data_IF_852271811975
#
_entry.id   IF_852271811975
#
_cell.length_a   1.000
_cell.length_b   1.000
_cell.length_c   1.000
_cell.angle_alpha   90.00
_cell.angle_beta   90.00
_cell.angle_gamma   90.00
#
_symmetry.space_group_name_H-M   'P 1'
#
loop_
_entity.id
_entity.type
_entity.pdbx_description
1 polymer ?
#
# COMPACT_ATOMS: atom_id res chain seq x y z
N UNK A 1 -23.97 16.07 8.45
CA UNK A 1 -23.22 15.78 7.61
C UNK A 1 -23.92 13.69 7.68
N UNK A 2 -24.46 13.10 6.54
CA UNK A 2 -25.13 11.95 6.92
C UNK A 2 -24.15 10.93 6.07
N UNK A 3 -23.75 11.12 4.98
CA UNK A 3 -23.60 10.02 3.70
C UNK A 3 -21.98 10.57 3.24
N UNK A 4 -20.78 10.31 2.99
CA UNK A 4 -19.45 10.47 2.82
C UNK A 4 -19.11 9.50 1.71
N UNK A 5 -19.08 9.97 0.62
CA UNK A 5 -18.10 9.11 -0.58
C UNK A 5 -16.33 9.35 -0.47
N UNK A 6 -15.87 8.24 -0.48
CA UNK A 6 -14.30 8.16 -0.10
C UNK A 6 -14.48 7.62 -1.66
N UNK A 7 -12.83 8.26 -2.45
CA UNK A 7 -12.62 7.80 -3.71
C UNK A 7 -11.48 7.29 -3.82
N UNK A 8 -11.00 6.43 -4.60
CA UNK A 8 -9.70 6.12 -4.60
C UNK A 8 -9.66 4.95 -5.61
N UNK A 9 -9.68 4.97 -7.21
CA UNK A 9 -9.36 3.92 -8.10
C UNK A 9 -8.38 3.71 -8.83
N UNK A 10 -7.33 3.53 -7.95
CA UNK A 10 -5.76 2.87 -8.53
C UNK A 10 -5.29 1.88 -7.67
N UNK A 11 -3.97 1.94 -7.34
CA UNK A 11 -3.38 0.57 -7.23
C UNK A 11 -3.52 0.49 -5.30
N UNK A 12 -3.47 -0.85 -4.84
CA UNK A 12 -3.72 -1.93 -3.43
C UNK A 12 -2.85 -0.49 -2.69
N UNK A 13 -1.76 -0.68 -2.91
CA UNK A 13 -0.83 0.69 -1.90
C UNK A 13 -1.81 1.81 -1.79
N UNK A 14 -2.05 1.99 -2.92
CA UNK A 14 -2.42 3.51 -2.48
C UNK A 14 -4.16 3.52 -1.80
N UNK A 15 -4.70 2.94 -2.33
CA UNK A 15 -5.90 2.05 -1.76
C UNK A 15 -6.14 2.24 -0.71
N UNK A 16 -4.96 1.37 0.23
CA UNK A 16 -4.73 1.36 1.50
C UNK A 16 -4.17 2.08 2.30
N UNK A 17 -3.15 3.40 1.54
CA UNK A 17 -2.96 4.20 2.52
C UNK A 17 -3.85 5.63 2.62
N UNK A 18 -5.07 5.03 1.85
CA UNK A 18 -6.43 5.91 1.78
C UNK A 18 -7.67 6.02 2.81
N UNK A 19 -7.47 4.29 3.05
CA UNK A 19 -8.61 3.61 4.26
C UNK A 19 -8.63 4.31 5.40
N UNK A 20 -7.39 5.05 5.97
CA UNK A 20 -7.79 5.79 7.18
C UNK A 20 -7.92 7.22 7.18
N UNK A 21 -8.53 7.25 6.40
CA UNK A 21 -9.82 8.47 6.21
C UNK A 21 -11.33 8.09 6.35
N UNK A 22 -11.64 7.40 6.38
CA UNK A 22 -12.44 6.46 7.18
C UNK A 22 -12.67 6.71 8.48
N UNK A 23 -11.77 6.22 9.23
CA UNK A 23 -11.34 5.75 10.73
C UNK A 23 -11.39 7.74 11.39
N UNK A 24 -10.72 8.36 10.49
CA UNK A 24 -10.84 9.53 11.03
C UNK A 24 -12.20 10.69 11.02
N UNK A 25 -12.65 9.68 9.81
CA UNK A 25 -14.59 10.64 10.00
C UNK A 25 -15.35 10.01 10.87
N UNK A 26 -14.96 8.63 10.93
CA UNK A 26 -15.85 8.08 11.99
C UNK A 26 -15.79 8.74 13.13
N UNK A 27 -14.70 8.79 13.50
CA UNK A 27 -14.25 9.65 14.83
C UNK A 27 -14.94 10.61 14.81
N UNK A 28 -14.55 11.40 14.03
CA UNK A 28 -14.95 13.13 14.13
C UNK A 28 -16.82 12.96 14.15
N UNK A 29 -17.64 11.82 13.27
CA UNK A 29 -18.67 11.99 12.78
C UNK A 29 -19.28 10.52 13.36
N UNK A 30 -19.75 10.46 14.65
CA UNK A 30 -19.96 8.81 15.08
C UNK A 30 -20.79 8.14 13.68
N UNK A 31 -22.22 8.83 13.88
CA UNK A 31 -23.27 8.16 13.02
C UNK A 31 -23.24 8.67 11.18
N UNK A 32 -21.66 9.11 10.92
CA UNK A 32 -21.93 9.15 9.07
C UNK A 32 -21.38 7.77 8.58
N UNK A 33 -22.38 7.74 7.60
CA UNK A 33 -21.97 7.02 6.80
C UNK A 33 -20.99 7.12 5.71
N UNK A 34 -19.91 5.75 5.63
CA UNK A 34 -18.76 6.13 5.00
C UNK A 34 -19.17 4.86 3.44
N UNK A 35 -19.08 5.80 2.37
CA UNK A 35 -19.20 4.52 0.87
C UNK A 35 -17.43 4.93 0.11
N UNK A 36 -16.97 4.12 -0.20
CA UNK A 36 -15.92 3.85 -0.64
C UNK A 36 -15.58 3.70 -1.74
N UNK A 37 -15.63 4.29 -2.80
CA UNK A 37 -15.75 3.67 -4.86
C UNK A 37 -14.00 4.00 -5.04
N UNK A 38 -14.06 2.19 -5.04
CA UNK A 38 -12.82 1.44 -5.81
C UNK A 38 -13.32 0.96 -7.09
N UNK A 39 -11.63 0.20 -7.59
CA UNK A 39 -12.05 -0.42 -8.50
C UNK A 39 -12.26 -2.30 -7.92
N UNK A 40 -12.84 -3.13 -9.21
CA UNK A 40 -13.14 -4.26 -8.70
C UNK A 40 -11.83 -5.17 -8.19
N UNK A 41 -10.80 -5.01 -8.29
CA UNK A 41 -9.60 -5.74 -7.78
C UNK A 41 -9.24 -5.53 -6.47
N UNK A 42 -9.52 -4.12 -6.08
CA UNK A 42 -9.32 -3.82 -4.83
C UNK A 42 -10.43 -3.91 -3.75
N UNK A 43 -11.34 -3.78 -4.31
CA UNK A 43 -12.92 -4.10 -3.44
C UNK A 43 -13.03 -5.41 -2.30
N UNK A 44 -12.20 -6.31 -2.78
CA UNK A 44 -11.98 -7.13 -1.38
C UNK A 44 -11.70 -6.67 0.03
N UNK A 45 -10.25 -5.94 -0.12
CA UNK A 45 -9.61 -5.60 0.77
C UNK A 45 -10.17 -4.09 1.12
N UNK A 46 -10.95 -3.42 0.87
CA UNK A 46 -12.00 -1.71 1.25
C UNK A 46 -13.32 -2.68 1.91
N UNK A 47 -13.77 -4.20 1.90
CA UNK A 47 -14.46 -4.79 2.41
C UNK A 47 -14.20 -5.29 3.63
N UNK A 48 -12.79 -5.31 3.88
CA UNK A 48 -12.30 -5.62 5.15
C UNK A 48 -11.58 -4.55 5.99
N UNK A 49 -11.95 -3.61 5.63
CA UNK A 49 -12.09 -2.24 6.84
C UNK A 49 -13.14 -1.77 7.49
N UNK A 50 -12.54 -1.87 8.61
CA UNK A 50 -13.38 -1.44 9.98
C UNK A 50 -14.73 -0.65 9.64
N UNK A 51 -14.10 0.79 8.98
CA UNK A 51 -15.21 2.34 8.94
C UNK A 51 -15.45 2.22 7.99
N UNK A 52 -15.66 1.55 7.18
CA UNK A 52 -16.08 1.72 5.56
C UNK A 52 -17.51 0.90 5.89
N UNK A 53 -18.19 1.56 5.70
CA UNK A 53 -20.34 0.82 5.66
C UNK A 53 -20.22 0.65 4.01
N UNK A 54 -20.45 0.78 3.13
CA UNK A 54 -20.72 0.77 1.63
C UNK A 54 -19.33 0.61 0.80
N UNK A 55 -18.96 -0.13 -0.36
CA UNK A 55 -18.14 -0.33 -0.91
C UNK A 55 -19.10 -0.31 -2.44
N UNK A 56 -18.65 0.69 -3.44
CA UNK A 56 -18.89 0.84 -4.63
C UNK A 56 -17.97 0.63 -6.00
N UNK A 57 -18.25 -0.21 -6.43
CA UNK A 57 -17.53 -0.66 -7.74
C UNK A 57 -17.23 0.23 -8.85
N UNK A 58 -15.93 0.57 -9.65
CA UNK A 58 -15.84 1.43 -10.28
C UNK A 58 -15.10 0.58 -11.50
N UNK A 59 -15.74 0.66 -12.96
CA UNK A 59 -15.83 -0.06 -13.84
C UNK A 59 -14.99 0.81 -14.79
N UNK A 60 -13.86 1.19 -15.08
CA UNK A 60 -13.61 2.39 -16.55
C UNK A 60 -13.51 1.15 -17.62
N UNK A 61 -13.17 0.56 -17.84
CA UNK A 61 -13.13 -0.79 -18.37
C UNK A 61 -14.42 -1.40 -19.08
N UNK A 62 -15.31 -1.46 -18.41
CA UNK A 62 -16.62 -2.34 -18.32
C UNK A 62 -18.15 -0.90 -18.47
N UNK A 63 -18.45 -1.18 -17.07
CA UNK A 63 -20.20 -0.56 -17.22
C UNK A 63 -20.09 0.74 -17.24
N UNK A 64 -18.47 1.66 -16.67
CA UNK A 64 -18.50 2.81 -16.69
C UNK A 64 -17.67 3.69 -17.53
N UNK A 65 -17.32 2.48 -18.49
CA UNK A 65 -16.71 3.11 -19.77
C UNK A 65 -17.36 4.53 -20.52
N UNK A 66 -16.49 5.21 -20.99
CA UNK A 66 -16.54 6.38 -21.78
C UNK A 66 -18.16 7.38 -21.27
N UNK A 67 -18.59 8.01 -21.67
CA UNK A 67 -19.62 8.98 -21.77
C UNK A 67 -20.96 8.93 -21.11
N UNK A 68 -21.20 7.55 -21.91
CA UNK A 68 -22.57 6.81 -21.34
C UNK A 68 -22.23 6.04 -19.99
N UNK A 69 -21.08 5.11 -19.76
CA UNK A 69 -20.37 4.79 -17.95
C UNK A 69 -20.39 5.98 -17.45
N UNK A 70 -19.95 7.15 -17.80
CA UNK A 70 -20.33 8.44 -16.65
C UNK A 70 -21.79 8.75 -16.43
N UNK A 71 -22.25 9.02 -17.04
CA UNK A 71 -23.73 8.51 -16.86
C UNK A 71 -24.33 7.45 -15.83
N UNK A 72 -23.84 6.52 -15.93
CA UNK A 72 -24.66 5.54 -15.51
C UNK A 72 -23.83 6.09 -13.82
N UNK A 73 -22.43 5.87 -13.95
CA UNK A 73 -21.95 6.52 -12.59
C UNK A 73 -22.44 7.39 -11.60
N UNK A 74 -22.60 8.49 -12.63
CA UNK A 74 -23.48 9.61 -12.23
C UNK A 74 -25.07 9.07 -11.36
N UNK A 75 -25.73 8.52 -12.01
CA UNK A 75 -27.31 8.29 -11.54
C UNK A 75 -26.43 7.46 -10.46
N UNK A 76 -26.03 6.25 -10.45
CA UNK A 76 -25.62 5.82 -8.86
C UNK A 76 -25.02 6.39 -7.85
N UNK A 77 -24.30 7.61 -8.13
CA UNK A 77 -23.86 8.59 -7.09
C UNK A 77 -24.70 9.30 -6.56
N UNK A 78 -25.90 9.90 -7.22
CA UNK A 78 -26.47 10.40 -7.00
C UNK A 78 -27.77 10.16 -6.30
N UNK A 79 -28.08 9.14 -6.44
CA UNK A 79 -28.78 8.34 -5.94
C UNK A 79 -28.41 7.92 -4.16
N UNK A 80 -27.07 7.89 -4.25
CA UNK A 80 -26.42 7.52 -3.01
C UNK A 80 -26.93 8.39 -2.12
N UNK A 81 -26.93 9.74 -2.65
CA UNK A 81 -27.63 11.00 -1.71
C UNK A 81 -26.10 11.66 -0.39
N UNK A 82 -24.96 11.53 -1.70
CA UNK A 82 -23.98 11.77 -0.21
C UNK A 82 -24.21 13.20 -0.35
N UNK A 83 -23.59 13.77 0.76
CA UNK A 83 -23.47 14.92 1.50
C UNK A 83 -21.96 15.41 1.14
N UNK A 84 -20.76 14.73 1.16
CA UNK A 84 -19.40 15.04 0.60
C UNK A 84 -18.89 13.81 -0.22
N UNK A 85 -18.12 14.54 -0.91
CA UNK A 85 -17.01 13.00 -1.70
C UNK A 85 -15.18 13.75 -1.86
N UNK A 86 -14.73 12.71 -1.45
CA UNK A 86 -13.06 13.23 -1.45
C UNK A 86 -12.34 12.41 -2.64
N UNK A 87 -11.72 13.33 -3.78
CA UNK A 87 -11.22 12.54 -4.52
C UNK A 87 -9.56 12.71 -4.40
N UNK A 88 -9.55 11.32 -3.89
CA UNK A 88 -7.74 11.32 -3.76
C UNK A 88 -7.19 10.81 -4.75
N UNK A 89 -7.39 10.84 -5.71
CA UNK A 89 -7.07 10.21 -6.92
C UNK A 89 -7.09 11.29 -7.86
N UNK A 90 -6.49 12.48 -8.19
CA UNK A 90 -7.03 13.45 -9.32
C UNK A 90 -7.50 12.85 -10.71
N UNK A 91 -8.94 12.48 -11.17
CA UNK A 91 -9.16 12.23 -12.19
C UNK A 91 -10.21 13.30 -12.46
N UNK A 92 -9.93 14.13 -14.12
CA UNK A 92 -11.35 14.50 -14.22
C UNK A 92 -12.60 13.93 -14.88
N UNK A 93 -12.84 13.28 -15.10
CA UNK A 93 -14.11 12.73 -15.17
C UNK A 93 -14.89 12.26 -14.17
N UNK A 94 -14.15 11.74 -13.15
CA UNK A 94 -14.34 11.60 -12.05
C UNK A 94 -15.21 12.83 -10.93
N UNK A 95 -14.48 13.84 -11.28
CA UNK A 95 -14.37 15.34 -11.02
C UNK A 95 -15.72 15.78 -11.60
N UNK A 96 -16.06 15.37 -12.68
CA UNK A 96 -16.93 16.22 -13.25
C UNK A 96 -18.55 14.65 -12.86
N UNK A 97 -18.58 13.83 -12.59
CA UNK A 97 -19.30 13.05 -12.39
C UNK A 97 -19.94 13.55 -10.94
N UNK A 98 -18.92 13.75 -10.02
CA UNK A 98 -19.42 14.20 -8.95
C UNK A 98 -20.29 15.79 -8.92
N UNK A 99 -19.66 16.29 -9.85
CA UNK A 99 -20.31 17.65 -9.94
C UNK A 99 -21.98 17.46 -10.36
N UNK A 100 -22.13 16.28 -11.75
CA UNK A 100 -22.89 15.98 -12.39
C UNK A 100 -24.22 15.55 -11.41
N UNK A 101 -23.33 14.34 -10.19
CA UNK A 101 -24.58 13.79 -9.37
C UNK A 101 -25.08 15.21 -8.39
N UNK A 102 -24.61 15.85 -8.47
CA UNK A 102 -25.00 16.68 -7.41
C UNK A 102 -24.74 16.72 -6.20
N UNK A 103 -23.67 16.59 -5.82
CA UNK A 103 -22.55 16.30 -4.33
C UNK A 103 -22.46 17.83 -4.31
N UNK A 104 -22.88 18.28 -2.90
CA UNK A 104 -22.51 19.48 -2.50
C UNK A 104 -21.44 19.81 -2.29
N UNK A 105 -20.62 19.05 -1.62
CA UNK A 105 -19.31 18.84 -1.17
C UNK A 105 -18.44 18.25 -1.87
N UNK A 106 -17.20 18.64 -3.03
CA UNK A 106 -16.48 17.89 -3.29
C UNK A 106 -15.18 18.00 -3.14
N UNK A 107 -14.38 17.82 -2.52
CA UNK A 107 -13.09 18.00 -2.38
C UNK A 107 -11.75 16.94 -2.76
N UNK A 108 -10.65 18.07 -3.42
CA UNK A 108 -9.99 17.45 -4.25
C UNK A 108 -8.31 18.18 -4.12
N UNK A 109 -7.12 17.47 -4.97
CA UNK A 109 -6.58 18.13 -5.28
C UNK A 109 -6.45 19.98 -5.90
N UNK A 110 -6.16 21.18 -5.37
CA UNK A 110 -6.04 22.64 -6.34
C UNK A 110 -4.96 22.64 -7.08
N UNK A 111 -4.12 21.62 -7.66
CA UNK A 111 -3.13 21.91 -8.74
C UNK A 111 -3.53 21.04 -10.04
N UNK A 112 -5.16 20.73 -10.26
CA UNK A 112 -5.28 20.58 -11.92
C UNK A 112 -6.20 21.32 -12.28
N UNK A 113 -6.03 21.16 -13.94
CA UNK A 113 -6.83 22.38 -14.50
C UNK A 113 -8.57 22.34 -14.45
N UNK A 114 -9.05 20.91 -13.57
CA UNK A 114 -10.74 20.94 -13.38
C UNK A 114 -10.91 20.94 -11.84
N UNK A 115 -9.80 21.78 -11.31
CA UNK A 115 -9.69 21.97 -9.71
C UNK A 115 -11.06 22.90 -9.26
N UNK A 116 -11.59 23.68 -10.26
CA UNK A 116 -12.91 24.78 -10.39
C UNK A 116 -14.18 23.76 -10.42
N UNK A 117 -14.14 22.60 -10.50
CA UNK A 117 -15.57 21.25 -10.24
C UNK A 117 -15.43 21.09 -9.44
N UNK A 118 -14.53 20.97 -8.12
CA UNK A 118 -14.38 20.88 -6.64
C UNK A 118 -14.95 22.29 -6.08
N UNK A 119 -15.56 22.18 -4.89
CA UNK A 119 -15.94 23.21 -3.41
C UNK A 119 -14.63 23.38 -2.69
N UNK A 120 -13.58 22.54 -2.82
CA UNK A 120 -13.01 22.96 -1.96
C UNK A 120 -11.52 21.78 -2.49
N UNK A 121 -10.50 22.43 -2.45
CA UNK A 121 -8.70 22.20 -3.13
C UNK A 121 -8.30 21.88 -1.57
N UNK A 122 -7.25 21.16 -2.00
CA UNK A 122 -6.07 21.25 -1.05
C UNK A 122 -4.77 21.28 -1.99
N UNK A 123 -3.66 22.11 -2.00
CA UNK A 123 -2.80 22.52 -2.54
C UNK A 123 -0.95 21.84 -1.78
N UNK A 124 -1.41 20.56 -1.93
CA UNK A 124 -0.25 20.20 -1.55
C UNK A 124 0.75 19.21 -2.51
N UNK A 125 2.27 19.46 -2.54
CA UNK A 125 2.83 19.27 -3.80
C UNK A 125 3.77 17.97 -3.74
N UNK A 126 2.85 17.20 -3.58
CA UNK A 126 3.68 15.08 -4.11
C UNK A 126 4.65 15.29 -3.87
N UNK A 127 5.35 15.63 -5.39
CA UNK A 127 6.31 15.74 -5.83
C UNK A 127 7.86 15.96 -4.89
N UNK A 128 7.26 16.64 -3.87
CA UNK A 128 8.17 17.32 -2.88
C UNK A 128 8.61 16.00 -2.05
N UNK A 129 7.86 15.05 -1.91
CA UNK A 129 8.16 13.82 -0.76
C UNK A 129 8.49 14.27 0.61
N UNK A 130 7.83 15.42 1.14
CA UNK A 130 8.36 16.09 2.19
C UNK A 130 7.20 15.22 3.47
N UNK A 131 5.99 14.64 3.13
CA UNK A 131 5.06 13.79 3.87
C UNK A 131 4.69 12.24 2.95
N UNK A 132 4.68 11.88 4.30
CA UNK A 132 4.12 10.13 3.90
C UNK A 132 3.17 10.67 3.24
N UNK A 133 2.71 9.30 1.74
CA UNK A 133 1.61 9.33 1.05
C UNK A 133 0.03 9.72 1.87
N UNK A 134 0.01 8.23 3.26
CA UNK A 134 -1.62 8.62 4.43
C UNK A 134 -1.36 10.03 4.76
N UNK A 135 -0.24 10.97 4.85
CA UNK A 135 -0.48 12.09 5.21
C UNK A 135 -1.11 13.33 4.45
N UNK A 136 -0.43 13.00 2.73
CA UNK A 136 -1.39 13.73 1.81
C UNK A 136 -2.42 13.33 1.61
N UNK A 137 -2.99 11.69 2.00
CA UNK A 137 -4.40 11.69 2.40
C UNK A 137 -5.11 12.09 2.81
N UNK A 138 -4.51 12.27 4.05
CA UNK A 138 -5.27 12.47 5.51
C UNK A 138 -5.82 14.37 5.17
N UNK A 139 -4.90 14.71 4.23
CA UNK A 139 -4.64 16.12 4.39
C UNK A 139 -6.12 16.96 3.84
N UNK A 140 -6.37 15.74 2.82
CA UNK A 140 -8.17 16.15 2.08
C UNK A 140 -8.63 16.25 3.04
N UNK A 141 -8.80 15.85 4.63
CA UNK A 141 -9.38 15.78 5.60
C UNK A 141 -10.40 17.59 6.10
N UNK A 142 -8.84 18.23 6.06
CA UNK A 142 -9.01 19.63 6.36
C UNK A 142 -10.17 20.74 6.35
N UNK A 143 -10.86 20.28 5.23
CA UNK A 143 -12.29 21.20 4.97
C UNK A 143 -13.11 20.61 5.76
N UNK A 144 -13.34 19.39 6.01
CA UNK A 144 -14.69 18.88 7.19
C UNK A 144 -13.83 18.62 8.64
N UNK A 145 -12.59 18.53 8.66
CA UNK A 145 -12.56 18.86 10.12
C UNK A 145 -11.46 19.39 10.90
N UNK A 146 -11.12 20.83 9.98
CA UNK A 146 -10.34 21.73 10.43
C UNK A 146 -8.74 21.48 10.23
N UNK A 147 -8.13 22.29 10.88
CA UNK A 147 -6.59 22.29 10.67
C UNK A 147 -5.99 20.63 11.71
N UNK A 148 -6.19 21.15 12.38
CA UNK A 148 -6.06 19.61 13.70
C UNK A 148 -6.64 18.56 13.49
N UNK A 149 -5.96 17.85 12.18
CA UNK A 149 -6.16 16.14 11.75
C UNK A 149 -5.61 15.49 13.11
N UNK A 150 -6.78 13.98 13.29
CA UNK A 150 -6.92 12.87 14.31
C UNK A 150 -4.94 12.54 13.56
N UNK A 151 -4.54 11.56 14.41
CA UNK A 151 -3.31 10.99 14.15
C UNK A 151 -3.75 9.93 12.47
N UNK A 152 -3.19 9.35 11.96
CA UNK A 152 -3.54 8.53 10.73
C UNK A 152 -3.33 7.05 11.36
N UNK A 153 -4.67 5.95 11.70
CA UNK A 153 -5.07 4.72 12.04
C UNK A 153 -5.52 4.03 11.07
N UNK A 154 -4.79 2.92 11.06
CA UNK A 154 -5.05 1.80 10.40
C UNK A 154 -6.77 1.01 11.09
N UNK A 155 -7.10 0.83 10.31
CA UNK A 155 -8.45 -0.23 11.21
C UNK A 155 -9.01 -1.51 10.35
N UNK A 156 -8.36 -2.15 10.24
CA UNK A 156 -9.03 -3.69 9.46
C UNK A 156 -9.50 -4.26 10.55
N UNK A 157 -10.37 -4.87 9.88
CA UNK A 157 -10.96 -6.29 10.63
C UNK A 157 -10.29 -7.10 11.31
N UNK A 158 -10.30 -7.68 12.49
CA UNK A 158 -9.07 -8.56 13.01
C UNK A 158 -9.83 -9.98 12.54
N UNK A 159 -8.90 -10.32 11.45
CA UNK A 159 -8.52 -11.38 11.02
C UNK A 159 -8.11 -12.71 12.18
N UNK A 160 -8.99 -13.86 12.04
CA UNK A 160 -8.51 -14.89 12.37
C UNK A 160 -7.59 -15.57 11.70
N UNK A 161 -6.30 -15.85 12.25
CA UNK A 161 -5.14 -16.80 11.61
C UNK A 161 -5.71 -17.75 11.90
N UNK A 162 -5.68 -18.80 10.55
CA UNK A 162 -6.42 -20.21 10.78
C UNK A 162 -5.18 -20.90 11.70
N UNK A 163 -5.63 -21.96 12.76
CA UNK A 163 -5.51 -22.58 13.56
C UNK A 163 -3.71 -22.45 13.76
N UNK A 164 -3.73 -22.92 15.26
CA UNK A 164 -1.95 -23.44 15.48
C UNK A 164 -1.15 -24.63 14.91
N UNK A 165 -1.57 -24.80 13.92
CA UNK A 165 -0.91 -26.38 13.30
C UNK A 165 -0.41 -25.94 12.03
N UNK A 166 -0.84 -24.72 11.52
CA UNK A 166 -0.24 -24.64 10.01
C UNK A 166 1.10 -24.10 10.48
N UNK A 167 2.55 -24.40 9.94
CA UNK A 167 3.86 -24.03 9.55
C UNK A 167 4.00 -22.55 9.64
N UNK A 168 5.22 -22.57 10.67
CA UNK A 168 5.52 -21.14 10.85
C UNK A 168 6.15 -20.25 9.49
N UNK A 169 5.77 -19.01 8.79
CA UNK A 169 6.57 -18.97 7.34
C UNK A 169 6.48 -17.52 7.73
N UNK A 170 7.59 -17.26 6.70
CA UNK A 170 7.92 -15.79 6.30
C UNK A 170 7.53 -15.87 4.78
N UNK A 171 7.52 -14.52 4.28
CA UNK A 171 6.64 -14.11 2.62
C UNK A 171 7.96 -13.09 2.09
N UNK A 172 8.23 -13.57 1.08
CA UNK A 172 9.03 -12.71 0.31
C UNK A 172 8.23 -12.37 -0.94
N UNK A 173 7.99 -11.17 -1.09
CA UNK A 173 6.83 -10.66 -2.92
C UNK A 173 8.18 -10.00 -3.20
N UNK A 174 8.93 -10.40 -4.54
CA UNK A 174 9.65 -9.80 -4.86
C UNK A 174 9.45 -9.23 -6.26
N UNK A 175 7.83 -9.15 -6.86
CA UNK A 175 7.81 -7.96 -7.66
C UNK A 175 7.19 -6.87 -7.31
N UNK A 176 6.89 -6.10 -7.93
CA UNK A 176 6.56 -4.93 -8.10
C UNK A 176 5.39 -4.30 -8.74
N UNK A 177 5.29 -5.08 -9.88
CA UNK A 177 4.06 -4.64 -11.43
C UNK A 177 5.18 -3.07 -11.52
N UNK A 178 6.51 -3.09 -12.06
CA UNK A 178 6.88 -2.06 -12.27
C UNK A 178 6.96 -0.77 -11.53
N UNK A 179 5.96 -1.03 -10.38
CA UNK A 179 5.48 0.71 -9.78
C UNK A 179 7.01 0.92 -9.07
N UNK A 180 8.24 0.34 -8.84
CA UNK A 180 9.36 0.97 -8.03
C UNK A 180 10.42 -0.37 -8.53
N UNK A 181 11.85 0.40 -8.22
CA UNK A 181 12.79 -0.73 -8.29
C UNK A 181 12.85 -2.07 -7.40
N UNK A 182 13.62 -2.99 -8.11
CA UNK A 182 13.61 -4.41 -7.16
C UNK A 182 14.92 -4.55 -6.66
N UNK A 183 14.97 -5.47 -5.68
CA UNK A 183 16.31 -6.19 -5.97
C UNK A 183 16.60 -6.88 -7.11
N UNK A 184 18.20 -7.83 -7.11
CA UNK A 184 17.85 -8.72 -8.17
C UNK A 184 17.82 -10.33 -7.83
N UNK A 185 17.80 -11.14 -8.59
CA UNK A 185 17.47 -12.45 -8.12
C UNK A 185 18.70 -13.05 -7.43
N UNK A 186 19.78 -12.28 -7.37
CA UNK A 186 20.65 -12.92 -6.63
C UNK A 186 20.80 -12.14 -5.02
N UNK A 187 19.90 -11.07 -5.20
CA UNK A 187 20.11 -10.53 -3.84
C UNK A 187 18.65 -10.78 -3.16
N UNK A 188 17.55 -11.64 -4.23
CA UNK A 188 16.98 -12.09 -2.72
C UNK A 188 17.17 -13.84 -2.65
N UNK A 189 17.73 -14.17 -3.38
CA UNK A 189 18.50 -15.59 -3.06
C UNK A 189 19.29 -15.58 -1.93
N UNK A 190 19.75 -14.61 -1.63
CA UNK A 190 20.84 -14.18 -0.42
C UNK A 190 19.95 -14.08 0.75
N UNK A 191 18.67 -13.35 0.46
CA UNK A 191 17.67 -13.39 1.56
C UNK A 191 16.94 -14.44 2.15
N UNK A 192 16.60 -15.72 0.69
CA UNK A 192 16.36 -16.81 0.71
C UNK A 192 17.17 -17.92 1.93
N UNK A 193 18.68 -18.02 1.42
CA UNK A 193 19.55 -18.50 1.61
C UNK A 193 19.62 -18.10 3.61
N UNK A 194 19.54 -16.93 3.93
CA UNK A 194 19.81 -16.46 5.44
C UNK A 194 18.31 -16.63 5.91
N UNK A 195 17.25 -16.89 5.53
CA UNK A 195 16.27 -17.31 6.60
C UNK A 195 16.57 -18.81 7.07
N UNK A 196 16.64 -19.64 5.31
CA UNK A 196 16.51 -20.96 5.64
C UNK A 196 17.78 -21.40 6.84
N UNK A 197 19.00 -20.55 7.13
CA UNK A 197 20.03 -20.94 7.74
C UNK A 197 19.43 -20.45 9.55
N UNK A 198 18.68 -19.23 9.33
CA UNK A 198 18.62 -18.28 10.71
C UNK A 198 17.11 -19.01 11.29
N UNK A 199 16.21 -19.25 10.53
CA UNK A 199 14.81 -19.84 11.21
C UNK A 199 14.46 -21.39 11.11
N UNK A 200 13.55 -21.68 11.49
CA UNK A 200 13.02 -23.10 10.96
C UNK A 200 11.28 -22.78 10.04
N UNK A 201 11.69 -21.45 9.93
CA UNK A 201 10.63 -20.76 9.05
C UNK A 201 10.52 -21.62 7.44
N UNK A 202 9.28 -21.78 7.04
CA UNK A 202 8.96 -22.08 5.60
C UNK A 202 9.13 -20.75 4.75
N UNK A 203 9.43 -20.94 3.53
CA UNK A 203 9.18 -18.94 2.80
C UNK A 203 8.15 -19.71 1.63
N UNK A 204 7.46 -18.66 1.83
CA UNK A 204 6.40 -18.13 0.64
C UNK A 204 6.75 -17.20 -0.59
N UNK A 205 6.88 -17.87 -1.20
CA UNK A 205 7.35 -16.72 -2.53
C UNK A 205 6.19 -16.19 -3.11
N UNK A 206 5.22 -14.74 -2.99
CA UNK A 206 3.94 -14.45 -3.69
C UNK A 206 4.60 -13.20 -4.83
N UNK A 207 3.45 -13.12 -5.06
CA UNK A 207 3.46 -12.18 -6.77
C UNK A 207 2.11 -12.83 -7.59
N UNK A 208 2.16 -11.67 -9.36
CA UNK A 208 0.84 -12.14 -9.73
C UNK A 208 1.27 -13.06 -10.50
N UNK A 209 0.59 -13.55 -11.77
CA UNK A 209 0.97 -14.81 -12.28
C UNK A 209 1.75 -13.91 -13.49
N UNK A 210 1.90 -13.06 -13.91
CA UNK A 210 3.37 -12.85 -14.49
C UNK A 210 4.75 -12.61 -13.79
N UNK A 211 4.88 -12.93 -12.59
CA UNK A 211 5.68 -12.76 -11.77
C UNK A 211 6.20 -14.45 -11.26
N UNK A 212 5.52 -15.37 -11.70
CA UNK A 212 5.25 -17.03 -11.54
C UNK A 212 6.70 -17.32 -11.70
N UNK A 213 7.69 -16.93 -13.15
CA UNK A 213 9.16 -17.09 -13.66
C UNK A 213 9.93 -16.50 -13.14
N UNK A 214 9.67 -15.60 -12.17
CA UNK A 214 10.34 -15.11 -11.52
C UNK A 214 10.54 -15.75 -9.93
N UNK A 215 9.73 -15.92 -9.58
CA UNK A 215 9.48 -16.60 -8.23
C UNK A 215 10.15 -18.37 -8.38
N UNK A 216 10.05 -18.48 -9.56
CA UNK A 216 10.64 -20.31 -9.80
C UNK A 216 12.22 -20.24 -9.90
N UNK A 217 12.51 -19.12 -10.26
CA UNK A 217 13.78 -18.52 -10.50
C UNK A 217 14.91 -19.00 -8.90
N UNK A 218 14.04 -17.86 -8.35
CA UNK A 218 14.22 -17.51 -6.73
C UNK A 218 14.35 -19.36 -6.35
N UNK A 219 13.32 -20.03 -5.97
CA UNK A 219 12.97 -21.02 -5.49
C UNK A 219 14.16 -22.34 -5.85
N UNK A 220 14.62 -22.15 -7.50
CA UNK A 220 15.41 -23.28 -7.99
C UNK A 220 16.58 -23.43 -6.71
N UNK A 221 16.87 -24.96 -6.82
CA UNK A 221 18.13 -25.20 -5.92
C UNK A 221 18.05 -25.24 -4.43
N UNK A 222 17.14 -24.36 -4.11
CA UNK A 222 16.45 -24.58 -2.16
C UNK A 222 15.34 -25.76 -2.30
N UNK A 223 15.30 -26.17 -0.73
CA UNK A 223 14.58 -27.20 -0.35
C UNK A 223 12.97 -27.17 -0.77
N UNK A 224 12.25 -27.75 -1.42
CA UNK A 224 10.89 -27.76 -2.26
C UNK A 224 9.94 -27.57 -0.57
N UNK A 225 10.29 -28.79 0.45
CA UNK A 225 9.28 -28.51 1.14
C UNK A 225 9.28 -27.38 2.39
N UNK A 226 10.63 -26.35 2.41
CA UNK A 226 11.00 -24.79 2.69
C UNK A 226 10.61 -24.05 2.31
N UNK A 227 10.70 -23.73 0.16
CA UNK A 227 10.75 -23.04 -0.31
C UNK A 227 9.24 -23.33 -1.67
N UNK A 228 8.45 -22.52 -1.41
CA UNK A 228 7.29 -22.74 -1.65
C UNK A 228 7.03 -21.05 -2.93
N UNK A 229 7.04 -21.91 -4.08
CA UNK A 229 6.43 -20.56 -5.03
C UNK A 229 4.65 -20.54 -5.43
N UNK A 230 4.20 -19.41 -4.43
CA UNK A 230 2.65 -19.34 -4.44
C UNK A 230 2.37 -18.11 -5.56
N UNK A 231 2.82 -17.82 -6.42
CA UNK A 231 2.79 -16.73 -7.45
C UNK A 231 1.93 -16.74 -7.96
N UNK A 232 0.62 -16.01 -8.57
CA UNK A 232 -0.44 -16.04 -9.10
C UNK A 232 -1.38 -17.45 -8.51
N UNK A 233 -1.30 -17.82 -7.49
CA UNK A 233 -2.31 -18.55 -6.78
C UNK A 233 -3.09 -18.17 -5.66
N UNK A 234 -2.91 -16.87 -5.32
CA UNK A 234 -3.48 -15.98 -4.67
C UNK A 234 -4.34 -14.79 -4.96
N UNK A 235 -5.89 -14.14 -4.67
CA UNK A 235 -6.13 -13.23 -5.39
C UNK A 235 -6.04 -12.34 -4.20
N UNK A 236 -6.48 -10.75 -3.97
CA UNK A 236 -6.12 -10.39 -3.08
C UNK A 236 -6.75 -10.48 -1.55
N UNK A 237 -7.92 -10.79 -1.43
CA UNK A 237 -8.42 -11.51 -0.28
C UNK A 237 -7.26 -12.64 0.42
N UNK A 238 -7.26 -13.70 0.01
CA UNK A 238 -6.28 -14.71 0.30
C UNK A 238 -4.82 -14.33 0.33
N UNK A 239 -4.12 -13.24 -0.48
CA UNK A 239 -2.92 -12.66 -0.21
C UNK A 239 -3.18 -11.91 1.05
N UNK A 240 -4.04 -11.07 1.72
CA UNK A 240 -4.11 -10.32 2.60
C UNK A 240 -4.24 -11.65 4.02
N UNK A 241 -4.71 -12.54 3.90
CA UNK A 241 -4.65 -13.61 4.97
C UNK A 241 -3.47 -14.10 5.14
N UNK A 242 -2.60 -14.78 3.82
CA UNK A 242 -1.40 -15.42 4.08
C UNK A 242 -0.23 -14.18 4.62
N UNK A 243 -0.23 -12.73 4.44
CA UNK A 243 0.40 -11.88 4.96
C UNK A 243 -0.29 -11.65 6.32
N UNK A 244 -0.85 -11.33 6.73
CA UNK A 244 -1.75 -11.37 8.28
C UNK A 244 -1.10 -12.55 8.83
N UNK A 245 -0.76 -14.04 8.21
CA UNK A 245 -0.07 -15.19 9.14
C UNK A 245 1.04 -15.00 9.22
N UNK A 246 1.82 -14.25 8.41
CA UNK A 246 3.40 -14.45 8.06
C UNK A 246 4.18 -14.29 9.24
N UNK A 247 5.38 -14.52 9.96
CA UNK A 247 6.41 -14.02 10.65
C UNK A 247 6.87 -12.42 9.89
N UNK A 248 7.07 -12.05 8.89
CA UNK A 248 7.89 -11.61 8.47
C UNK A 248 7.72 -11.55 6.84
N UNK A 249 7.51 -10.16 6.30
CA UNK A 249 6.78 -10.01 5.01
C UNK A 249 8.75 -9.13 4.32
N UNK A 250 9.26 -9.95 3.45
CA UNK A 250 10.16 -9.44 3.09
C UNK A 250 9.91 -8.77 1.28
N UNK A 251 10.10 -7.21 1.15
CA UNK A 251 9.86 -6.61 -0.13
C UNK A 251 10.33 -5.60 -0.37
N UNK A 252 9.77 -5.31 -1.97
CA UNK A 252 10.18 -3.39 -2.05
C UNK A 252 9.29 -2.93 -1.87
N UNK A 253 9.30 -1.35 -2.41
CA UNK A 253 8.16 -0.54 -2.40
C UNK A 253 6.87 -1.18 -2.99
N UNK A 254 5.71 -1.83 -2.52
CA UNK A 254 5.21 -2.71 -3.43
C UNK A 254 3.68 -2.43 -2.43
N UNK A 255 2.51 -2.60 -3.06
CA UNK A 255 0.84 -2.78 -2.62
C UNK A 255 0.90 -3.63 -1.03
N UNK A 256 1.49 -5.03 -0.85
CA UNK A 256 1.57 -5.81 -0.09
C UNK A 256 3.22 -4.99 1.03
N UNK A 257 3.34 -4.29 1.10
CA UNK A 257 4.06 -3.77 2.12
C UNK A 257 3.14 -2.97 3.11
N UNK A 258 2.45 -2.06 1.95
CA UNK A 258 1.42 -0.74 2.76
C UNK A 258 0.14 -1.72 3.66
N UNK A 259 -0.24 -2.87 2.88
CA UNK A 259 -0.98 -3.77 3.64
C UNK A 259 -0.39 -4.38 5.12
N UNK A 260 0.59 -5.11 4.68
CA UNK A 260 1.46 -5.81 6.30
C UNK A 260 1.33 -4.47 6.89
N UNK A 261 2.38 -3.06 6.92
CA UNK A 261 2.56 -2.36 7.48
C UNK A 261 0.99 -1.93 8.41
N UNK A 262 -0.48 -1.94 7.24
CA UNK A 262 -1.84 -1.62 7.90
C UNK A 262 -2.19 -2.41 9.25
N UNK A 263 -1.59 -3.72 9.12
CA UNK A 263 -2.27 -4.36 10.00
C UNK A 263 -1.24 -5.14 11.11
N UNK A 264 0.17 -4.29 10.92
CA UNK A 264 1.04 -4.42 12.16
C UNK A 264 2.11 -5.93 12.08
N UNK A 265 2.03 -6.55 10.60
CA UNK A 265 2.85 -7.84 10.32
C UNK A 265 4.19 -7.23 9.80
N UNK A 266 5.00 -7.78 10.76
CA UNK A 266 6.45 -7.31 10.84
C UNK A 266 7.13 -6.96 9.54
N UNK A 267 8.28 -5.85 8.90
CA UNK A 267 8.27 -5.84 7.33
C UNK A 267 10.15 -5.98 7.77
N UNK A 268 10.27 -6.08 6.21
CA UNK A 268 12.00 -5.75 6.16
C UNK A 268 11.52 -5.26 4.80
N UNK A 269 11.83 -3.99 4.69
CA UNK A 269 11.55 -3.55 2.79
C UNK A 269 13.04 -2.75 2.59
N UNK A 270 13.02 -2.69 1.12
CA UNK A 270 14.28 -2.13 0.29
C UNK A 270 13.68 -1.30 -1.10
N UNK A 271 14.13 0.03 -0.56
CA UNK A 271 13.72 1.11 -1.12
C UNK A 271 15.02 1.68 -2.17
N UNK A 272 14.53 2.25 -3.11
CA UNK A 272 15.47 2.96 -3.87
C UNK A 272 15.11 4.73 -3.07
N UNK A 273 16.17 5.44 -2.20
CA UNK A 273 16.43 7.25 -1.61
C UNK A 273 15.83 7.89 -2.58
N UNK A 274 15.80 8.18 -3.73
CA UNK A 274 15.60 9.02 -4.72
C UNK A 274 14.32 8.87 -4.67
N UNK A 275 13.53 10.66 -5.26
CA UNK A 275 12.52 10.94 -5.28
C UNK A 275 11.72 10.75 -7.16
N UNK A 276 10.94 10.16 -7.09
CA UNK A 276 9.36 10.05 -6.00
C UNK A 276 9.44 8.65 -5.85
N UNK A 277 10.07 7.57 -5.23
CA UNK A 277 9.94 6.25 -5.07
C UNK A 277 10.30 6.47 -3.64
N UNK A 278 11.30 6.93 -3.04
CA UNK A 278 11.81 7.50 -1.43
C UNK A 278 10.80 6.94 -0.16
N UNK A 279 11.19 5.84 0.47
CA UNK A 279 10.70 5.34 1.70
C UNK A 279 9.89 6.55 2.96
N UNK A 280 10.63 8.07 2.48
CA UNK A 280 10.26 8.91 3.35
C UNK A 280 8.39 9.60 2.96
N UNK A 281 8.00 9.08 1.65
CA UNK A 281 6.98 9.00 1.16
C UNK A 281 6.00 7.83 0.95
N UNK A 282 6.81 6.21 0.99
CA UNK A 282 6.05 5.59 0.47
C UNK A 282 6.68 4.20 1.23
N UNK A 283 7.16 4.62 2.59
CA UNK A 283 7.96 3.54 3.21
C UNK A 283 7.03 2.85 3.93
N UNK A 284 6.67 1.59 4.77
CA UNK A 284 6.05 1.18 5.87
C UNK A 284 5.55 2.40 6.63
N UNK A 285 4.54 2.82 7.36
CA UNK A 285 4.40 3.88 8.21
C UNK A 285 4.26 3.69 9.44
N UNK A 286 4.24 2.59 9.94
CA UNK A 286 4.92 2.36 11.49
C UNK A 286 5.64 1.97 12.04
N UNK A 287 7.05 1.39 10.36
CA UNK A 287 7.99 0.62 10.26
C UNK A 287 9.10 0.79 9.87
N UNK A 288 9.49 2.15 10.03
CA UNK A 288 10.38 2.97 8.72
C UNK A 288 12.01 2.41 9.20
N UNK A 289 12.03 2.20 10.38
CA UNK A 289 13.71 1.38 11.29
C UNK A 289 13.70 0.23 10.20
N UNK A 290 12.61 -0.28 9.80
CA UNK A 290 13.13 -1.56 9.08
C UNK A 290 13.37 -1.35 7.14
N UNK A 291 13.49 -0.01 7.15
CA UNK A 291 13.71 0.03 5.59
C UNK A 291 14.88 0.12 5.33
N UNK A 292 15.55 -0.50 4.04
CA UNK A 292 17.01 -0.68 3.76
C UNK A 292 16.94 -0.17 2.50
N UNK A 293 17.84 0.82 2.36
CA UNK A 293 18.44 1.49 1.00
C UNK A 293 19.48 1.68 0.88
N UNK A 294 20.02 2.10 -0.28
CA UNK A 294 21.99 2.65 -0.87
C UNK A 294 21.73 3.63 -0.52
N UNK A 295 23.10 4.46 0.08
CA UNK A 295 23.69 5.47 -0.16
C UNK A 295 24.15 5.70 -1.51
N UNK A 296 22.89 6.97 -1.90
CA UNK A 296 23.39 7.32 -3.02
C UNK A 296 23.70 8.81 -3.46
N UNK A 297 24.54 8.97 -2.84
CA UNK A 297 25.29 10.41 -2.30
C UNK A 297 24.86 11.46 -3.60
N UNK A 298 23.89 12.47 -3.15
CA UNK A 298 23.57 13.41 -4.12
C UNK A 298 22.65 13.12 -5.39
N UNK A 299 22.04 11.77 -5.43
CA UNK A 299 21.31 11.44 -6.21
C UNK A 299 19.65 11.37 -5.36
N UNK A 300 19.08 12.85 -6.07
CA UNK A 300 17.88 12.87 -5.63
C UNK A 300 16.97 12.99 -6.03
N UNK A 301 16.58 12.34 -7.04
CA UNK A 301 15.99 11.78 -8.27
C UNK A 301 16.09 11.16 -9.20
N UNK A 302 14.86 9.80 -8.78
CA UNK A 302 14.65 8.83 -9.89
C UNK A 302 15.06 9.28 -11.26
N UNK A 303 15.58 8.58 -11.91
CA UNK A 303 15.47 8.77 -13.45
C UNK A 303 15.14 7.44 -14.47
N UNK A 304 14.15 6.54 -13.63
CA UNK A 304 13.73 5.42 -13.98
C UNK A 304 14.85 4.42 -15.31
N UNK A 305 14.63 4.27 -15.96
CA UNK A 305 15.74 3.33 -17.24
C UNK A 305 17.28 3.98 -17.49
N UNK A 306 16.88 5.28 -17.39
CA UNK A 306 18.68 6.54 -17.35
C UNK A 306 19.16 6.36 -15.86
N UNK A 307 18.26 5.79 -14.78
CA UNK A 307 19.23 5.22 -13.23
C UNK A 307 20.79 4.66 -13.81
N UNK A 308 21.92 5.80 -13.44
CA UNK A 308 23.53 5.73 -13.46
C UNK A 308 23.72 4.75 -12.77
N UNK A 309 22.82 4.51 -11.62
CA UNK A 309 22.98 2.85 -11.03
C UNK A 309 22.83 1.45 -12.14
N UNK A 310 21.96 1.21 -12.96
CA UNK A 310 21.56 0.22 -13.44
C UNK A 310 20.24 -0.81 -12.82
N UNK A 311 19.93 -0.04 -11.91
CA UNK A 311 19.01 -0.31 -10.89
C UNK A 311 19.83 0.17 -9.61
N UNK A 312 18.72 1.45 -8.80
CA UNK A 312 19.19 1.79 -7.20
C UNK A 312 19.42 0.87 -6.29
N UNK A 313 19.07 -0.11 -6.62
CA UNK A 313 19.41 -1.12 -5.43
C UNK A 313 20.49 -2.44 -5.44
N UNK A 314 20.69 -2.13 -7.00
CA UNK A 314 21.94 -3.08 -6.98
C UNK A 314 22.75 -2.64 -6.40
N UNK A 315 22.88 -1.13 -5.92
CA UNK A 315 24.05 -0.57 -5.46
C UNK A 315 24.27 -1.69 -3.72
N UNK A 316 23.31 -1.64 -3.41
CA UNK A 316 22.88 -3.04 -2.01
C UNK A 316 24.12 -4.55 -1.65
N UNK A 317 25.00 -4.34 -1.26
CA UNK A 317 25.95 -5.56 -1.51
C UNK A 317 25.56 -6.76 -0.88
N UNK A 318 25.30 -7.98 -1.28
CA UNK A 318 24.86 -9.52 -0.47
C UNK A 318 25.30 -8.81 1.31
N UNK A 319 26.05 -8.62 1.67
CA UNK A 319 26.68 -8.28 2.94
C UNK A 319 25.73 -7.49 3.94
N UNK A 320 25.69 -6.18 3.29
CA UNK A 320 24.99 -5.36 3.61
C UNK A 320 23.13 -6.11 3.77
N UNK A 321 22.73 -6.45 2.88
CA UNK A 321 21.38 -7.33 2.80
C UNK A 321 21.35 -8.51 3.79
N UNK A 322 22.41 -9.04 4.03
CA UNK A 322 22.27 -10.38 5.50
C UNK A 322 22.14 -9.60 6.69
N UNK A 323 23.19 -8.55 6.48
CA UNK A 323 22.96 -7.89 8.12
C UNK A 323 21.85 -7.45 8.56
N UNK A 324 21.24 -6.64 7.32
CA UNK A 324 19.51 -6.13 7.27
C UNK A 324 18.53 -7.19 7.60
N UNK A 325 19.10 -8.59 7.42
CA UNK A 325 17.83 -9.29 7.70
C UNK A 325 18.43 -10.19 8.63
N UNK A 326 19.47 -9.87 9.73
CA UNK A 326 20.25 -10.63 10.78
C UNK A 326 19.52 -9.76 11.72
N UNK A 327 19.75 -8.09 11.71
CA UNK A 327 19.12 -6.81 12.73
C UNK A 327 17.84 -7.30 12.67
N UNK A 328 16.82 -7.98 11.44
CA UNK A 328 15.50 -7.62 11.62
C UNK A 328 15.36 -9.01 12.33
N UNK A 329 16.21 -9.98 11.93
CA UNK A 329 15.27 -11.76 12.94
C UNK A 329 15.54 -11.50 14.37
N UNK A 330 16.94 -10.52 14.81
CA UNK A 330 17.71 -10.20 16.34
C UNK A 330 15.90 -9.71 16.74
N UNK A 331 15.60 -8.51 16.00
CA UNK A 331 14.53 -7.87 17.01
C UNK A 331 13.23 -8.54 16.88
N UNK A 332 13.12 -9.30 15.91
CA UNK A 332 11.48 -10.35 15.75
C UNK A 332 11.72 -11.74 16.96
N UNK A 333 12.97 -12.21 16.90
CA UNK A 333 13.18 -13.27 18.00
C UNK A 333 13.64 -13.42 19.21
N UNK A 334 14.28 -12.06 19.93
CA UNK A 334 15.15 -11.34 20.60
C UNK A 334 14.48 -10.06 21.31
N UNK A 335 13.32 -9.91 21.61
CA UNK A 335 12.66 -8.93 21.46
C UNK A 335 13.12 -8.28 22.87
N UNK A 336 13.50 -8.59 23.99
CA UNK A 336 14.03 -8.21 25.37
C UNK A 336 15.60 -7.36 25.43
N UNK A 337 16.29 -8.09 24.07
CA UNK A 337 17.43 -7.41 23.64
C UNK A 337 17.98 -6.17 22.85
N UNK A 338 16.51 -5.82 22.22
CA UNK A 338 16.45 -4.79 21.11
C UNK A 338 16.27 -3.41 22.54
N UNK A 339 15.86 -3.65 23.04
CA UNK A 339 15.66 -2.89 24.18
C UNK A 339 16.99 -1.87 24.67
N UNK A 340 17.81 -3.00 24.56
CA UNK A 340 18.76 -2.37 25.28
C UNK A 340 20.07 -1.85 24.24
N UNK A 341 19.83 -1.74 23.28
CA UNK A 341 20.82 -1.25 22.12
C UNK A 341 20.26 0.04 21.82
N UNK A 342 19.19 -0.02 22.33
CA UNK A 342 18.23 1.37 21.59
C UNK A 342 18.29 2.59 23.02
N UNK A 343 18.66 2.39 24.00
CA UNK A 343 18.77 3.23 25.58
C UNK A 343 20.58 3.65 24.99
#
# INVERSE_FOLDING_TARGET
MKRILLIRTDRIGDTVLTLPAATALKAAFPEVQISFLTRNYTEPLVRLYQDVDEVLVYEPEGRHRGWSGHRVLTQELREGGFDAALLFLPRPELALVLRWAGIPVRIGSGFRWYSFLLTHTIKEHRKTCKKHEADYNHSLLRPLLGEALPPVKFAFRPFQVSSATEPIYAIIHPGSGQSAPNLSVEQYRVLIAGLLVQTPWDIRLTGTAEEIELSQQLAAGFPENRVQNLAGQHDLGSLFECIAGTQLLITSSTGPLHLANAINTPTLSFFCPARPHTPKRWGPYHQQEWVVAPDLAGFDWCQQSRCPYGGCLSELSAEAIRQALERRLNGLLNPEAAIQESA
#
